data_IF_458480282546
#
_entry.id   IF_458480282546
#
_cell.length_a   1.000
_cell.length_b   1.000
_cell.length_c   1.000
_cell.angle_alpha   90.00
_cell.angle_beta   90.00
_cell.angle_gamma   90.00
#
_symmetry.space_group_name_H-M   'P 1'
#
loop_
_entity.id
_entity.type
_entity.pdbx_description
1 polymer ?
#
# COMPACT_ATOMS: atom_id res chain seq x y z
N UNK A 1 14.01 10.74 4.14
CA UNK A 1 14.56 10.66 3.51
C UNK A 1 14.82 9.60 1.95
N UNK A 2 14.63 9.92 1.14
CA UNK A 2 14.07 9.30 0.26
C UNK A 2 15.19 7.68 -0.13
N UNK A 3 15.50 6.54 -0.84
CA UNK A 3 16.17 5.86 -0.65
C UNK A 3 17.47 6.28 -1.58
N UNK A 4 17.27 7.28 -2.61
CA UNK A 4 18.44 7.66 -3.78
C UNK A 4 19.40 8.58 -2.56
N UNK A 5 18.51 9.65 -1.81
CA UNK A 5 19.54 10.29 -1.07
C UNK A 5 20.17 9.64 0.01
N UNK A 6 19.98 8.36 0.94
CA UNK A 6 20.82 7.69 1.25
C UNK A 6 22.08 6.84 0.69
N UNK A 7 21.93 6.96 -0.67
CA UNK A 7 22.41 5.86 -1.31
C UNK A 7 23.36 6.79 -1.82
N UNK A 8 23.35 8.40 -2.32
CA UNK A 8 24.17 9.14 -2.90
C UNK A 8 24.51 8.97 -4.21
N UNK A 9 23.93 7.98 -4.96
CA UNK A 9 24.24 7.72 -5.91
C UNK A 9 22.38 7.55 -6.67
N UNK A 10 22.21 7.70 -8.29
CA UNK A 10 22.05 6.97 -9.33
C UNK A 10 22.00 5.69 -9.62
N UNK A 11 23.06 4.85 -8.93
CA UNK A 11 23.05 3.83 -9.48
C UNK A 11 22.10 2.59 -8.51
N UNK A 12 21.46 1.47 -9.71
CA UNK A 12 20.25 1.03 -9.72
C UNK A 12 20.57 -0.10 -8.37
N UNK A 13 21.87 -0.34 -8.12
CA UNK A 13 22.21 -1.79 -7.14
C UNK A 13 22.23 -1.21 -5.78
N UNK A 14 23.03 -0.04 -5.40
CA UNK A 14 23.01 0.92 -4.26
C UNK A 14 21.55 1.35 -3.83
N UNK A 15 20.90 1.67 -4.67
CA UNK A 15 19.47 2.36 -4.45
C UNK A 15 19.00 1.04 -4.05
N UNK A 16 18.74 0.05 -4.69
CA UNK A 16 17.93 -1.23 -4.41
C UNK A 16 18.37 -1.44 -2.26
N UNK A 17 19.45 -1.59 -2.39
CA UNK A 17 20.50 -2.23 -1.36
C UNK A 17 20.01 -0.95 0.21
N UNK A 18 19.76 0.44 -0.30
CA UNK A 18 18.79 1.65 0.66
C UNK A 18 17.66 0.98 0.71
N UNK A 19 16.95 0.70 -0.44
CA UNK A 19 15.55 0.63 -0.10
C UNK A 19 15.34 -0.92 1.04
N UNK A 20 16.43 -1.79 0.72
CA UNK A 20 15.97 -3.10 1.46
C UNK A 20 16.58 -2.57 2.97
N UNK A 21 17.23 -1.98 3.62
CA UNK A 21 17.87 -0.97 4.43
C UNK A 21 16.25 -0.37 5.15
N UNK A 22 15.24 0.17 4.39
CA UNK A 22 14.40 0.69 4.93
C UNK A 22 13.36 0.09 6.07
N UNK A 23 13.45 0.58 7.15
CA UNK A 23 12.56 0.25 8.46
C UNK A 23 11.93 1.10 9.07
N UNK A 24 10.50 0.96 8.39
CA UNK A 24 9.52 1.42 9.61
C UNK A 24 9.04 2.77 9.49
N UNK A 25 9.34 3.12 7.42
CA UNK A 25 8.94 4.10 7.03
C UNK A 25 7.48 4.76 6.92
N UNK A 26 7.22 5.87 7.56
CA UNK A 26 5.62 6.25 7.82
C UNK A 26 4.85 6.91 6.11
N UNK A 27 4.21 5.80 5.69
CA UNK A 27 3.96 5.41 4.32
C UNK A 27 2.87 5.96 4.27
N UNK A 28 2.01 6.15 2.89
CA UNK A 28 0.86 6.73 3.16
C UNK A 28 -0.11 5.62 3.56
N UNK A 29 0.02 4.49 3.91
CA UNK A 29 -0.95 3.37 4.01
C UNK A 29 -0.31 2.67 5.42
N UNK A 30 0.51 3.16 6.38
CA UNK A 30 0.86 2.89 7.21
C UNK A 30 2.70 2.69 6.84
N UNK A 31 3.49 2.12 8.04
CA UNK A 31 4.68 1.76 8.40
C UNK A 31 5.19 0.75 7.24
N UNK A 32 6.01 1.22 6.43
CA UNK A 32 6.36 0.47 5.73
C UNK A 32 8.07 -0.35 5.89
N UNK A 33 8.45 -1.65 5.87
CA UNK A 33 9.45 -2.00 5.67
C UNK A 33 9.53 -3.29 5.06
N UNK A 34 10.46 -3.98 4.30
CA UNK A 34 10.53 -4.79 3.57
C UNK A 34 11.40 -6.09 3.92
N UNK A 35 11.16 -7.22 3.56
CA UNK A 35 11.57 -8.32 3.74
C UNK A 35 12.79 -8.90 3.11
N UNK A 36 13.33 -9.91 3.26
CA UNK A 36 14.86 -10.01 2.18
C UNK A 36 14.26 -10.66 0.71
N UNK A 37 13.16 -10.59 0.44
CA UNK A 37 12.92 -11.09 -1.14
C UNK A 37 12.67 -10.22 -1.85
N UNK A 38 12.00 -8.57 -0.54
CA UNK A 38 11.92 -7.26 -1.01
C UNK A 38 10.50 -6.94 -0.97
N UNK A 39 9.88 -7.79 -0.61
CA UNK A 39 8.11 -7.97 0.04
C UNK A 39 7.88 -6.56 0.70
N UNK A 40 6.45 -6.14 0.67
CA UNK A 40 6.40 -4.99 1.70
C UNK A 40 5.62 -6.19 3.03
N UNK A 41 6.41 -5.56 3.79
CA UNK A 41 5.40 -6.59 5.20
C UNK A 41 4.39 -5.89 5.90
N UNK A 42 4.27 -5.06 5.46
CA UNK A 42 2.58 -4.34 5.40
C UNK A 42 1.43 -4.87 5.35
N UNK A 43 0.86 -6.29 5.90
CA UNK A 43 -0.41 -6.78 5.83
C UNK A 43 -1.64 -6.40 5.92
N UNK A 44 -1.45 -5.03 5.21
CA UNK A 44 -3.00 -4.36 4.88
C UNK A 44 -4.03 -4.88 3.45
N UNK A 45 -5.14 -5.54 3.45
CA UNK A 45 -6.01 -5.58 2.81
C UNK A 45 -7.03 -4.86 3.07
N UNK A 46 -7.33 -3.83 2.22
CA UNK A 46 -8.63 -2.62 2.19
C UNK A 46 -9.68 -3.13 1.31
N UNK A 47 -11.06 -3.54 1.00
CA UNK A 47 -11.60 -3.66 0.18
C UNK A 47 -12.54 -2.69 0.04
N UNK A 48 -12.98 -1.94 -1.22
CA UNK A 48 -13.23 -0.75 -1.77
C UNK A 48 -14.77 -1.51 -2.72
N UNK A 49 -15.47 -0.50 -2.63
CA UNK A 49 -16.99 -0.40 -3.37
C UNK A 49 -17.03 0.91 -4.21
N UNK A 50 -17.01 1.29 -5.45
CA UNK A 50 -17.21 2.64 -6.23
C UNK A 50 -19.12 2.64 -6.06
N UNK A 51 -19.23 3.95 -4.99
CA UNK A 51 -20.61 4.55 -4.91
C UNK A 51 -20.54 5.90 -4.98
N UNK A 52 -21.19 6.09 -5.82
CA UNK A 52 -21.39 7.20 -6.39
C UNK A 52 -20.13 8.43 -7.00
N UNK A 53 -19.50 7.65 -7.47
CA UNK A 53 -18.23 7.67 -8.54
C UNK A 53 -16.93 7.73 -7.00
N UNK A 54 -17.52 7.59 -6.11
CA UNK A 54 -15.76 7.61 -5.04
C UNK A 54 -16.02 5.95 -4.42
N UNK A 55 -14.53 5.55 -4.34
CA UNK A 55 -14.19 4.90 -3.85
C UNK A 55 -14.34 4.62 -2.20
N UNK A 56 -15.13 4.22 -1.70
CA UNK A 56 -15.95 4.06 -0.60
C UNK A 56 -15.35 2.67 0.05
N UNK A 57 -14.38 2.71 1.23
CA UNK A 57 -13.80 0.93 2.20
C UNK A 57 -14.97 0.57 2.13
N UNK A 58 -15.78 -1.08 1.68
CA UNK A 58 -16.24 -1.36 1.59
C UNK A 58 -17.70 -1.77 2.88
N UNK A 59 -16.79 -1.69 3.72
CA UNK A 59 -17.12 -1.69 5.26
C UNK A 59 -18.02 -0.18 5.98
N UNK A 60 -17.93 0.73 5.35
CA UNK A 60 -18.60 1.82 5.01
C UNK A 60 -19.11 1.81 3.81
N UNK A 61 -19.61 1.27 3.15
CA UNK A 61 -20.41 1.73 1.99
C UNK A 61 -21.75 1.81 2.62
N UNK A 62 -22.61 2.26 1.45
CA UNK A 62 -24.50 2.08 2.01
C UNK A 62 -25.07 1.21 0.94
N UNK A 63 -23.97 0.36 -0.04
CA UNK A 63 -24.08 -0.36 -0.95
C UNK A 63 -23.01 -1.78 -0.51
N UNK A 64 -23.79 -3.00 -0.79
CA UNK A 64 -22.73 -4.35 -0.89
C UNK A 64 -23.10 -5.07 -2.48
N UNK A 65 -22.32 -5.97 -2.44
CA UNK A 65 -22.71 -7.37 -3.22
C UNK A 65 -23.37 -7.80 -3.23
N UNK A 66 -24.28 -9.07 -3.63
CA UNK A 66 -25.11 -9.92 -3.44
C UNK A 66 -25.65 -10.59 -4.77
N UNK A 67 -25.34 -11.88 -5.08
CA UNK A 67 -25.33 -12.76 -6.38
C UNK A 67 -24.87 -11.90 -7.54
N UNK A 68 -23.89 -11.40 -7.27
CA UNK A 68 -23.32 -10.42 -8.65
C UNK A 68 -24.10 -9.11 -8.53
N UNK A 69 -24.92 -8.20 -7.64
CA UNK A 69 -25.91 -7.36 -7.84
C UNK A 69 -25.27 -6.41 -6.76
N UNK A 70 -25.55 -5.52 -7.44
CA UNK A 70 -25.83 -4.10 -6.04
C UNK A 70 -26.88 -3.85 -5.37
N UNK A 71 -26.86 -3.96 -4.14
CA UNK A 71 -27.84 -3.63 -3.31
C UNK A 71 -27.32 -2.61 -1.76
N UNK A 72 -28.93 -1.92 -1.69
CA UNK A 72 -27.99 -1.21 -0.26
C UNK A 72 -28.20 -1.73 0.69
N UNK A 73 -27.22 -1.66 1.77
CA UNK A 73 -27.13 -2.16 2.84
C UNK A 73 -28.14 -1.90 4.35
#
# INVERSE_FOLDING_TARGET
MAAIDKAGTTDRAKIAEAIRATNNFPGVIGETSFDQRGENTLKLITTFISENGKWIPYYKSTIKVVDMKLVKQ
#
